data_IF_422926836625
#
_entry.id   IF_422926836625
#
_cell.length_a   1.000
_cell.length_b   1.000
_cell.length_c   1.000
_cell.angle_alpha   90.00
_cell.angle_beta   90.00
_cell.angle_gamma   90.00
#
_symmetry.space_group_name_H-M   'P 1'
#
loop_
_entity.id
_entity.type
_entity.pdbx_description
1 polymer ?
#
# COMPACT_ATOMS: atom_id res chain seq x y z
N UNK A 1 29.02 -6.74 12.98
CA UNK A 1 27.48 -6.36 12.82
C UNK A 1 28.04 -4.84 12.97
N UNK A 2 27.61 -4.01 12.15
CA UNK A 2 27.09 -2.89 12.46
C UNK A 2 25.65 -2.28 13.38
N UNK A 3 25.72 -1.47 14.12
CA UNK A 3 24.74 -0.94 14.45
C UNK A 3 24.27 0.41 13.82
N UNK A 4 23.15 0.14 13.03
CA UNK A 4 22.30 1.03 12.67
C UNK A 4 21.35 2.33 13.52
N UNK A 5 21.68 3.68 13.20
CA UNK A 5 20.65 4.49 13.77
C UNK A 5 19.75 4.59 12.65
N UNK A 6 18.78 5.30 12.89
CA UNK A 6 17.55 5.84 12.23
C UNK A 6 17.46 7.10 11.88
N UNK A 7 17.74 8.06 10.48
CA UNK A 7 17.71 9.19 10.39
C UNK A 7 16.80 9.95 11.48
N UNK A 8 16.96 11.16 11.71
CA UNK A 8 15.99 11.92 12.22
C UNK A 8 14.56 12.16 11.13
N UNK A 9 13.63 11.19 11.83
CA UNK A 9 12.20 11.20 10.78
C UNK A 9 11.59 12.77 11.26
N UNK A 10 11.08 13.13 10.25
CA UNK A 10 9.81 14.96 10.06
C UNK A 10 9.12 14.61 8.86
N UNK A 11 8.10 15.07 9.37
CA UNK A 11 6.85 15.30 8.33
C UNK A 11 7.08 15.47 6.84
N UNK A 12 6.96 14.66 6.25
CA UNK A 12 6.73 15.67 4.43
C UNK A 12 6.44 16.75 4.26
N UNK A 13 7.06 17.91 3.82
CA UNK A 13 7.03 19.38 3.54
C UNK A 13 5.77 19.16 2.54
N UNK A 14 4.48 20.00 3.36
CA UNK A 14 3.52 20.25 2.04
C UNK A 14 3.53 21.07 0.79
N UNK A 15 3.50 20.94 -0.26
CA UNK A 15 3.51 22.09 -1.49
C UNK A 15 2.49 22.90 -1.58
N UNK A 16 2.98 24.27 -1.90
CA UNK A 16 2.37 25.41 -2.21
C UNK A 16 2.32 25.07 -3.72
N UNK A 17 0.73 25.16 -4.69
CA UNK A 17 0.74 24.91 -5.71
C UNK A 17 0.24 26.50 -6.17
N UNK A 18 1.27 27.66 -6.11
CA UNK A 18 0.88 28.61 -6.14
C UNK A 18 1.22 28.98 -7.89
N UNK A 19 -0.10 30.39 -8.23
CA UNK A 19 0.04 30.34 -9.70
C UNK A 19 1.72 30.71 -9.95
N UNK A 20 1.89 30.05 -11.22
CA UNK A 20 3.31 29.87 -11.33
C UNK A 20 3.86 29.30 -10.93
N UNK A 21 3.97 28.38 -9.73
CA UNK A 21 5.00 27.81 -9.16
C UNK A 21 5.44 26.83 -10.32
N UNK A 22 6.68 25.89 -10.22
CA UNK A 22 7.05 24.62 -10.93
C UNK A 22 6.17 23.26 -10.40
N UNK A 23 5.98 23.46 -8.93
CA UNK A 23 5.20 22.48 -8.63
C UNK A 23 3.33 22.56 -8.80
N UNK A 24 3.01 23.66 -9.33
CA UNK A 24 1.38 23.94 -9.84
C UNK A 24 1.78 23.49 -11.09
N UNK A 25 2.85 23.52 -12.02
CA UNK A 25 3.23 23.50 -13.53
C UNK A 25 3.33 21.91 -14.16
N UNK A 26 4.18 21.24 -13.31
CA UNK A 26 4.21 19.59 -13.09
C UNK A 26 2.70 19.05 -12.81
N UNK A 27 2.31 19.19 -11.80
CA UNK A 27 0.89 18.61 -11.09
C UNK A 27 0.07 18.93 -12.41
N UNK A 28 0.03 20.08 -13.11
CA UNK A 28 -1.19 20.57 -13.98
C UNK A 28 -1.12 19.60 -15.26
N UNK A 29 0.60 19.39 -15.48
CA UNK A 29 1.29 18.25 -16.71
C UNK A 29 0.65 16.98 -16.21
N UNK A 30 1.00 16.30 -15.11
CA UNK A 30 0.35 15.37 -14.76
C UNK A 30 -1.16 14.73 -14.95
N UNK A 31 -2.22 16.06 -14.47
CA UNK A 31 -2.97 15.90 -14.54
C UNK A 31 -3.50 16.01 -15.85
N UNK A 32 -3.01 16.50 -16.83
CA UNK A 32 -3.72 16.36 -18.33
C UNK A 32 -3.09 15.44 -19.23
N UNK A 33 -1.81 15.22 -18.91
CA UNK A 33 -1.16 13.46 -19.66
C UNK A 33 -2.61 12.70 -19.07
N UNK A 34 -2.91 12.64 -18.16
CA UNK A 34 -3.75 11.37 -17.23
C UNK A 34 -5.34 11.63 -18.07
N UNK A 35 -5.93 12.83 -18.04
CA UNK A 35 -7.03 13.47 -18.88
C UNK A 35 -6.46 12.39 -20.35
N UNK A 36 -5.34 13.04 -21.20
CA UNK A 36 -5.59 12.65 -22.55
C UNK A 36 -5.38 11.05 -22.41
N UNK A 37 -4.65 10.46 -21.77
CA UNK A 37 -4.88 9.13 -21.66
C UNK A 37 -6.02 8.30 -22.00
N UNK A 38 -5.23 6.77 -22.82
CA UNK A 38 -6.13 6.02 -22.97
C UNK A 38 -6.28 5.45 -21.48
N UNK A 39 -7.75 5.05 -21.35
CA UNK A 39 -8.04 4.12 -20.09
C UNK A 39 -6.93 3.14 -19.82
N UNK A 40 -6.40 3.21 -18.64
CA UNK A 40 -5.25 1.93 -18.34
C UNK A 40 -6.31 0.62 -18.30
N UNK A 41 -5.27 -0.66 -18.72
CA UNK A 41 -5.78 -1.97 -18.16
C UNK A 41 -5.29 -2.37 -16.97
N UNK A 42 -5.55 -2.36 -15.66
CA UNK A 42 -5.15 -2.83 -14.58
C UNK A 42 -4.88 -4.44 -14.12
N UNK A 43 -4.22 -5.61 -14.31
CA UNK A 43 -4.60 -6.69 -13.66
C UNK A 43 -4.43 -7.11 -12.53
N UNK A 44 -4.73 -8.45 -12.23
CA UNK A 44 -4.56 -8.71 -10.57
C UNK A 44 -2.43 -9.06 -10.63
N UNK A 45 -2.52 -8.67 -9.50
CA UNK A 45 -0.45 -8.88 -9.50
C UNK A 45 -0.70 -10.24 -8.35
N UNK A 46 0.23 -11.47 -9.00
CA UNK A 46 0.00 -12.47 -8.23
C UNK A 46 1.37 -12.67 -7.88
N UNK A 47 2.10 -12.74 -7.02
CA UNK A 47 3.18 -13.30 -7.15
C UNK A 47 4.60 -12.21 -8.24
N UNK A 48 4.17 -10.78 -8.07
CA UNK A 48 4.43 -10.15 -9.02
C UNK A 48 4.28 -10.85 -10.93
N UNK A 49 3.56 -11.23 -10.87
CA UNK A 49 2.96 -11.49 -11.95
C UNK A 49 1.64 -10.81 -12.78
N UNK A 50 1.44 -10.42 -13.41
CA UNK A 50 0.06 -9.74 -14.00
C UNK A 50 -1.29 -10.98 -14.19
N UNK A 51 -1.71 -11.20 -14.14
CA UNK A 51 -3.03 -12.18 -14.14
C UNK A 51 -4.43 -10.91 -15.02
N UNK A 52 -4.84 -11.75 -16.19
CA UNK A 52 -5.61 -10.94 -16.97
C UNK A 52 -7.11 -11.93 -17.00
N UNK A 53 -8.24 -11.94 -15.95
CA UNK A 53 -9.12 -12.67 -15.84
C UNK A 53 -10.18 -12.46 -16.86
N UNK A 54 -10.50 -11.93 -17.62
CA UNK A 54 -11.17 -11.70 -19.08
C UNK A 54 -12.30 -10.83 -18.22
N UNK A 55 -12.93 -10.72 -16.69
CA UNK A 55 -13.75 -10.29 -16.24
C UNK A 55 -13.57 -8.48 -15.91
N UNK A 56 -13.73 -7.56 -17.16
CA UNK A 56 -13.59 -6.18 -17.06
C UNK A 56 -14.46 -5.31 -15.77
N UNK A 57 -14.24 -4.59 -14.86
CA UNK A 57 -14.94 -3.27 -14.11
C UNK A 57 -14.37 -2.26 -14.53
N UNK A 58 -14.81 -1.17 -14.22
CA UNK A 58 -14.16 0.61 -14.82
C UNK A 58 -13.86 1.14 -13.44
N UNK A 59 -13.12 1.72 -13.63
CA UNK A 59 -13.11 3.09 -12.38
C UNK A 59 -13.56 4.42 -13.28
N UNK A 60 -14.59 5.25 -12.94
CA UNK A 60 -14.98 6.42 -13.53
C UNK A 60 -14.18 7.33 -12.78
N UNK A 61 -14.31 8.78 -13.44
CA UNK A 61 -13.44 9.73 -12.40
C UNK A 61 -15.37 10.27 -11.83
N UNK A 62 -15.13 10.59 -10.55
CA UNK A 62 -16.20 11.12 -9.60
C UNK A 62 -17.17 12.11 -9.90
N UNK A 63 -16.46 13.33 -11.22
CA UNK A 63 -16.80 14.32 -11.59
C UNK A 63 -17.27 14.17 -13.02
N UNK A 64 -16.91 13.39 -13.96
CA UNK A 64 -17.62 13.10 -15.04
C UNK A 64 -17.43 11.76 -15.42
N UNK A 65 -19.04 11.00 -15.45
CA UNK A 65 -18.84 9.44 -15.21
C UNK A 65 -18.71 8.93 -16.22
N UNK A 66 -18.84 9.64 -17.21
CA UNK A 66 -18.55 9.37 -18.99
C UNK A 66 -16.68 9.10 -19.00
N UNK A 67 -16.37 9.44 -18.01
CA UNK A 67 -14.96 9.39 -18.32
C UNK A 67 -14.43 8.22 -17.54
N UNK A 68 -13.94 7.04 -18.11
CA UNK A 68 -13.14 6.21 -17.49
C UNK A 68 -11.25 6.16 -17.28
N UNK A 69 -11.09 6.17 -16.11
CA UNK A 69 -10.12 6.25 -15.65
C UNK A 69 -9.45 5.12 -15.97
N UNK A 70 -9.62 3.95 -15.55
CA UNK A 70 -9.25 2.54 -15.69
C UNK A 70 -10.17 1.16 -15.76
N UNK A 71 -9.83 0.84 -16.38
CA UNK A 71 -10.27 -0.60 -16.56
C UNK A 71 -9.66 -1.59 -15.58
N UNK A 72 -10.23 -2.48 -15.13
CA UNK A 72 -9.05 -3.71 -14.50
C UNK A 72 -10.06 -4.77 -14.11
N UNK A 73 -9.02 -5.87 -14.20
CA UNK A 73 -9.45 -7.55 -14.17
C UNK A 73 -10.22 -7.46 -12.74
N UNK A 74 -11.11 -7.94 -12.69
CA UNK A 74 -11.74 -8.79 -10.99
C UNK A 74 -11.30 -10.14 -11.25
N UNK A 75 -10.23 -10.46 -9.89
CA UNK A 75 -9.79 -11.56 -9.16
C UNK A 75 -11.35 -12.40 -8.74
N UNK A 76 -11.20 -13.80 -9.50
CA UNK A 76 -11.78 -14.84 -8.51
C UNK A 76 -11.35 -15.61 -7.49
N UNK A 77 -12.78 -16.61 -7.15
CA UNK A 77 -11.95 -17.46 -5.96
C UNK A 77 -10.96 -18.12 -5.96
N UNK A 78 -10.49 -18.21 -7.30
CA UNK A 78 -9.42 -19.20 -7.55
C UNK A 78 -8.48 -18.32 -7.80
N UNK A 79 -7.89 -17.29 -8.43
CA UNK A 79 -7.18 -16.17 -8.46
C UNK A 79 -6.81 -15.78 -6.36
N UNK A 80 -7.91 -15.43 -5.59
CA UNK A 80 -7.76 -15.43 -4.36
C UNK A 80 -6.41 -16.49 -3.88
N UNK A 81 -6.98 -17.62 -3.45
CA UNK A 81 -6.43 -18.58 -3.00
C UNK A 81 -5.29 -18.73 -3.81
N UNK A 82 -4.80 -18.81 -5.19
CA UNK A 82 -3.50 -18.58 -5.61
C UNK A 82 -2.80 -17.35 -4.95
N UNK A 83 -3.32 -16.31 -4.81
CA UNK A 83 -2.79 -14.84 -4.15
C UNK A 83 -2.41 -15.42 -2.20
N UNK A 84 -3.29 -16.50 -1.64
CA UNK A 84 -2.67 -16.44 -0.30
C UNK A 84 -1.82 -17.57 -0.26
N UNK A 85 -2.03 -18.39 -1.20
CA UNK A 85 -1.19 -19.55 -1.50
C UNK A 85 0.52 -19.13 -1.33
N UNK A 86 0.48 -18.28 -2.26
CA UNK A 86 1.60 -16.96 -3.06
C UNK A 86 1.95 -16.14 -1.87
N UNK A 87 1.71 -15.76 -1.32
CA UNK A 87 1.91 -14.91 0.34
C UNK A 87 2.25 -15.55 0.88
N UNK A 88 1.97 -17.28 1.57
CA UNK A 88 2.28 -17.56 2.54
C UNK A 88 3.47 -18.41 2.07
N UNK A 89 3.64 -18.65 0.90
CA UNK A 89 5.14 -19.10 0.05
C UNK A 89 6.47 -17.72 0.37
N UNK A 90 5.72 -16.78 -0.02
CA UNK A 90 6.77 -15.24 0.28
C UNK A 90 7.14 -15.22 1.77
N UNK A 91 6.24 -15.65 2.56
CA UNK A 91 6.23 -15.48 4.23
C UNK A 91 7.36 -15.36 4.74
N UNK A 92 8.02 -16.87 4.16
CA UNK A 92 9.01 -17.27 5.47
C UNK A 92 10.45 -16.59 4.46
N UNK A 93 11.07 -16.02 3.56
CA UNK A 93 11.93 -15.31 3.16
C UNK A 93 11.65 -14.05 3.63
N UNK A 94 10.33 -13.31 3.83
CA UNK A 94 10.11 -11.80 4.04
C UNK A 94 10.49 -12.03 5.74
N UNK A 95 9.59 -12.74 6.41
CA UNK A 95 9.88 -12.91 7.85
C UNK A 95 11.27 -12.80 8.44
N UNK A 96 12.22 -13.30 7.56
CA UNK A 96 13.54 -14.03 7.90
C UNK A 96 14.30 -12.58 7.40
N UNK A 97 13.94 -11.28 7.25
CA UNK A 97 14.85 -10.33 6.13
C UNK A 97 14.68 -9.53 7.06
N UNK A 98 16.44 -9.27 7.53
CA UNK A 98 16.79 -7.93 8.73
C UNK A 98 15.89 -7.18 8.96
N UNK A 99 15.35 -6.78 10.21
CA UNK A 99 14.28 -5.43 10.40
C UNK A 99 14.98 -4.24 9.08
N UNK A 100 16.40 -3.85 9.59
CA UNK A 100 16.49 -2.96 8.74
C UNK A 100 16.49 -3.01 7.48
N UNK A 101 16.63 -4.17 6.31
CA UNK A 101 16.61 -3.94 5.10
C UNK A 101 15.01 -3.76 4.70
N UNK A 102 13.88 -4.40 5.87
CA UNK A 102 12.48 -3.88 5.66
C UNK A 102 12.15 -2.45 5.79
N UNK A 103 13.06 -1.81 6.75
CA UNK A 103 13.14 -0.39 7.26
C UNK A 103 13.52 0.34 5.41
N UNK A 104 14.23 -0.23 5.45
CA UNK A 104 14.72 0.52 4.28
C UNK A 104 14.36 0.94 2.85
N UNK A 105 13.27 -0.36 2.24
CA UNK A 105 12.33 -0.15 1.86
C UNK A 105 11.57 0.62 1.90
N UNK A 106 10.75 0.90 2.97
CA UNK A 106 9.60 1.43 3.64
C UNK A 106 10.12 2.88 3.09
N UNK A 107 11.29 3.65 3.30
CA UNK A 107 12.07 4.63 3.53
C UNK A 107 11.85 4.98 2.02
N UNK A 108 12.69 4.02 1.42
CA UNK A 108 12.80 4.23 -0.45
C UNK A 108 11.33 4.78 -1.08
N UNK A 109 10.60 4.18 -0.46
CA UNK A 109 8.95 3.69 -1.03
C UNK A 109 8.45 5.83 -0.83
N UNK A 110 8.77 6.02 0.64
CA UNK A 110 8.58 7.20 1.23
C UNK A 110 9.14 8.42 -0.03
N UNK A 111 10.24 8.07 -0.50
CA UNK A 111 11.48 9.28 -0.73
C UNK A 111 10.87 9.02 -2.38
N UNK A 112 10.43 7.83 -2.82
CA UNK A 112 10.05 7.78 -4.27
C UNK A 112 8.61 8.35 -4.31
N UNK A 113 7.83 8.63 -3.49
CA UNK A 113 6.37 8.91 -3.71
C UNK A 113 6.69 10.61 -3.22
N UNK A 114 8.20 10.99 -2.20
CA UNK A 114 7.75 12.38 -2.48
C UNK A 114 8.56 13.36 -3.34
N UNK A 115 9.20 12.43 -4.43
CA UNK A 115 10.26 13.02 -5.53
C UNK A 115 9.83 12.66 -6.70
N UNK A 116 9.91 11.67 -6.88
CA UNK A 116 9.83 10.50 -8.27
C UNK A 116 8.54 11.01 -8.74
N UNK A 117 7.17 9.94 -7.97
CA UNK A 117 6.26 10.06 -8.32
C UNK A 117 5.19 10.85 -7.86
N UNK A 118 4.96 12.20 -7.12
CA UNK A 118 4.84 12.96 -6.23
C UNK A 118 3.07 13.32 -6.88
N UNK A 119 3.16 14.12 -8.21
CA UNK A 119 2.02 14.32 -9.31
C UNK A 119 1.83 13.79 -9.65
N UNK A 120 2.08 12.24 -9.92
CA UNK A 120 1.35 11.59 -10.92
C UNK A 120 0.37 10.61 -9.95
N UNK A 121 0.91 10.45 -8.75
CA UNK A 121 -0.06 10.05 -7.32
C UNK A 121 -0.99 11.07 -7.02
N UNK A 122 -0.78 12.35 -7.13
CA UNK A 122 -1.50 13.10 -6.89
C UNK A 122 -3.28 13.31 -8.01
N UNK A 123 -2.23 13.24 -8.92
CA UNK A 123 -2.97 13.29 -10.26
C UNK A 123 -3.52 12.44 -10.14
N UNK A 124 -3.83 11.05 -9.58
CA UNK A 124 -4.34 10.04 -9.99
C UNK A 124 -5.42 9.86 -8.42
N UNK A 125 -4.85 10.60 -7.82
CA UNK A 125 -6.30 11.11 -6.72
C UNK A 125 -7.37 11.89 -6.99
N UNK A 126 -6.85 12.93 -7.69
CA UNK A 126 -7.47 14.07 -7.76
C UNK A 126 -8.63 13.63 -8.77
N UNK A 127 -8.00 12.96 -9.93
CA UNK A 127 -8.75 12.49 -10.57
C UNK A 127 -9.70 11.44 -10.64
N UNK A 128 -9.06 9.92 -9.83
CA UNK A 128 -9.89 8.93 -9.64
C UNK A 128 -10.50 8.79 -8.49
N UNK A 129 -10.52 10.04 -7.37
CA UNK A 129 -11.52 9.71 -6.21
C UNK A 129 -11.87 11.13 -6.03
N UNK A 130 -11.66 12.72 -6.90
CA UNK A 130 -12.48 13.41 -7.02
C UNK A 130 -11.49 14.52 -5.81
N UNK A 131 -10.71 14.35 -5.52
CA UNK A 131 -10.53 15.53 -4.38
C UNK A 131 -9.61 16.63 -5.62
N UNK A 132 -9.50 17.78 -4.49
CA UNK A 132 -8.95 19.11 -5.43
C UNK A 132 -7.23 19.08 -4.48
N UNK A 133 -6.35 20.18 -5.36
CA UNK A 133 -5.17 19.61 -5.25
C UNK A 133 -4.93 20.03 -3.53
N UNK A 134 -5.57 20.38 -3.02
CA UNK A 134 -5.03 20.25 -1.61
C UNK A 134 -5.20 18.95 -0.92
N UNK A 135 -6.40 18.68 -0.99
CA UNK A 135 -6.72 17.78 -0.61
C UNK A 135 -6.01 16.03 -0.89
N UNK A 136 -5.68 16.21 -2.58
CA UNK A 136 -4.74 15.07 -2.85
C UNK A 136 -2.96 15.17 -2.20
N UNK A 137 -3.05 16.87 -1.80
CA UNK A 137 -1.64 16.71 -1.57
C UNK A 137 -1.50 16.21 0.08
N UNK A 138 -2.16 16.64 0.80
CA UNK A 138 -2.26 16.20 2.35
C UNK A 138 -2.23 14.63 2.27
N UNK A 139 -3.05 13.89 1.32
CA UNK A 139 -3.25 12.79 1.37
C UNK A 139 -1.91 12.09 0.56
N UNK A 140 -1.50 12.05 -0.44
CA UNK A 140 -1.26 11.49 -1.69
C UNK A 140 0.22 11.99 -1.49
N UNK A 141 0.62 13.22 -1.17
CA UNK A 141 1.98 13.15 -1.25
C UNK A 141 2.47 13.65 0.05
N UNK A 142 1.75 13.89 1.14
CA UNK A 142 2.21 14.41 2.77
C UNK A 142 2.36 13.16 3.40
N UNK A 143 0.64 12.74 3.80
CA UNK A 143 0.40 11.54 4.64
C UNK A 143 0.65 10.30 4.21
N UNK A 144 1.26 9.81 3.18
CA UNK A 144 1.68 8.97 2.92
C UNK A 144 2.99 8.48 2.90
N UNK A 145 3.52 9.64 2.64
CA UNK A 145 5.48 9.50 3.33
C UNK A 145 5.10 9.34 4.48
N UNK A 146 4.68 10.30 5.47
CA UNK A 146 5.00 10.05 7.02
C UNK A 146 4.27 8.49 7.37
N UNK A 147 3.42 8.37 6.87
CA UNK A 147 2.88 6.98 7.69
C UNK A 147 3.89 5.82 7.02
N UNK A 148 5.12 5.72 6.03
CA UNK A 148 5.94 5.07 5.91
C UNK A 148 7.48 5.26 6.66
N UNK A 149 7.41 6.65 6.64
CA UNK A 149 8.78 6.76 8.02
C UNK A 149 8.26 6.50 9.05
N UNK A 150 7.69 7.50 9.49
CA UNK A 150 6.90 7.41 11.00
C UNK A 150 6.64 5.76 11.12
N UNK A 151 6.38 5.17 10.50
CA UNK A 151 5.60 3.23 10.70
C UNK A 151 7.10 2.85 11.21
N UNK A 152 8.63 3.92 10.29
CA UNK A 152 9.75 2.86 10.52
C UNK A 152 9.93 3.11 12.33
N UNK A 153 9.66 4.70 12.18
CA UNK A 153 10.45 4.87 13.79
C UNK A 153 9.55 4.00 14.60
N UNK A 154 8.55 3.96 14.48
CA UNK A 154 7.54 3.16 15.40
C UNK A 154 7.79 1.96 15.62
N UNK A 155 7.75 1.02 14.50
CA UNK A 155 8.43 -0.10 14.82
C UNK A 155 9.95 -0.34 15.35
N UNK A 156 10.84 1.01 15.10
CA UNK A 156 12.24 0.67 15.68
C UNK A 156 11.92 0.80 17.45
N UNK A 157 10.92 2.03 17.70
CA UNK A 157 10.46 1.83 18.45
C UNK A 157 10.11 1.00 19.89
N UNK A 158 9.31 0.11 19.03
CA UNK A 158 8.36 -0.88 19.94
C UNK A 158 9.42 -2.06 19.53
N UNK A 159 10.71 -2.72 19.32
CA UNK A 159 11.31 -3.51 19.08
C UNK A 159 12.40 -3.18 20.22
N UNK A 160 12.52 -2.02 20.87
CA UNK A 160 13.41 -1.21 21.74
C UNK A 160 13.01 -1.59 23.01
N UNK A 161 11.02 -2.18 23.19
CA UNK A 161 10.68 -2.57 24.34
C UNK A 161 11.53 -4.08 24.63
N UNK A 162 12.00 -4.28 25.85
CA UNK A 162 12.47 -5.14 26.52
C UNK A 162 12.58 -5.57 27.43
N UNK A 163 12.64 -6.60 28.21
CA UNK A 163 12.94 -6.78 29.28
C UNK A 163 13.43 -6.16 30.35
N UNK A 164 12.77 -5.22 31.68
CA UNK A 164 14.00 -4.14 31.75
C UNK A 164 15.35 -4.86 32.91
N UNK A 165 14.86 -6.20 33.45
CA UNK A 165 15.51 -6.42 34.18
C UNK A 165 16.28 -8.28 33.82
N UNK A 166 17.10 -8.34 34.32
CA UNK A 166 17.38 -9.96 33.97
C UNK A 166 17.83 -10.67 35.70
N UNK A 167 17.59 -11.98 35.79
CA UNK A 167 17.66 -12.64 36.62
C UNK A 167 19.50 -13.13 36.67
N UNK A 168 20.27 -13.09 37.92
CA UNK A 168 21.57 -13.44 37.73
C UNK A 168 22.01 -14.68 37.21
N UNK A 169 22.30 -14.57 36.12
CA UNK A 169 22.87 -15.71 34.76
C UNK A 169 22.04 -15.98 34.13
N UNK A 170 21.09 -15.07 33.55
CA UNK A 170 19.59 -15.45 32.89
C UNK A 170 20.13 -13.95 31.81
N UNK A 171 20.00 -13.88 30.65
CA UNK A 171 19.80 -13.25 30.01
C UNK A 171 18.05 -13.20 29.08
N UNK A 172 17.23 -12.08 29.71
CA UNK A 172 15.37 -12.33 29.28
C UNK A 172 15.42 -11.28 28.13
N UNK A 173 15.00 -11.81 26.92
CA UNK A 173 14.90 -11.26 25.59
C UNK A 173 13.58 -11.51 24.99
N UNK A 174 12.69 -10.51 25.00
CA UNK A 174 11.64 -10.45 23.72
C UNK A 174 12.36 -10.35 22.23
N UNK A 175 11.11 -11.51 21.57
CA UNK A 175 11.52 -11.46 20.44
C UNK A 175 10.13 -10.93 19.50
N UNK A 176 10.17 -10.50 18.65
CA UNK A 176 8.87 -10.00 18.06
C UNK A 176 8.68 -10.68 16.94
N UNK A 177 7.27 -11.71 16.77
CA UNK A 177 7.55 -12.50 15.46
C UNK A 177 6.37 -11.82 14.45
N UNK A 178 6.03 -11.93 13.07
CA UNK A 178 4.67 -11.64 12.74
C UNK A 178 3.81 -12.55 13.11
N UNK A 179 2.51 -12.23 12.88
CA UNK A 179 1.35 -12.80 12.84
C UNK A 179 1.60 -14.32 11.80
N UNK A 180 1.15 -15.74 12.19
CA UNK A 180 0.66 -16.63 11.20
C UNK A 180 -0.49 -16.35 10.46
N UNK A 181 -0.10 -17.06 9.36
CA UNK A 181 -1.11 -16.91 8.05
C UNK A 181 -0.40 -15.42 7.47
N UNK A 182 -1.73 -14.76 6.98
CA UNK A 182 -1.43 -13.82 6.14
C UNK A 182 -2.38 -12.19 6.69
N UNK A 183 -2.16 -11.37 5.96
CA UNK A 183 -3.13 -9.97 6.02
C UNK A 183 -4.02 -9.83 5.16
N UNK A 184 -5.58 -9.76 5.48
CA UNK A 184 -6.44 -9.13 4.29
C UNK A 184 -6.37 -7.85 4.65
N UNK A 185 -5.57 -6.92 3.79
CA UNK A 185 -5.97 -5.61 3.28
C UNK A 185 -7.53 -5.19 2.73
N UNK A 186 -8.51 -4.81 3.17
CA UNK A 186 -9.26 -4.62 2.50
C UNK A 186 -9.23 -2.70 2.52
N UNK A 187 -8.91 -2.00 1.28
CA UNK A 187 -8.27 -0.68 1.46
C UNK A 187 -9.95 0.61 1.21
N UNK A 188 -10.37 1.78 1.62
CA UNK A 188 -11.44 2.19 1.94
C UNK A 188 -11.21 3.30 0.47
N UNK A 189 -12.36 3.50 -0.33
CA UNK A 189 -12.39 4.65 -1.92
C UNK A 189 -11.60 6.13 -1.45
N UNK A 190 -11.36 6.43 0.07
CA UNK A 190 -11.24 8.05 0.51
C UNK A 190 -10.27 8.37 0.25
N UNK A 191 -9.40 7.55 0.82
CA UNK A 191 -7.70 7.88 1.01
C UNK A 191 -6.71 7.19 0.23
N UNK A 192 -5.77 7.63 -0.53
CA UNK A 192 -4.71 6.89 -1.12
C UNK A 192 -3.95 6.59 0.05
N UNK A 193 -3.23 7.23 0.37
CA UNK A 193 -2.26 7.29 2.04
C UNK A 193 -2.85 5.99 2.79
N UNK A 194 -3.96 5.89 3.43
CA UNK A 194 -5.11 4.73 4.06
C UNK A 194 -4.28 3.15 3.33
N UNK A 195 -4.89 3.56 2.24
CA UNK A 195 -4.64 2.01 1.33
C UNK A 195 -3.51 1.70 1.22
N UNK A 196 -2.03 2.40 1.06
CA UNK A 196 -0.55 2.74 1.41
C UNK A 196 -0.45 1.67 2.34
N UNK A 197 -0.79 2.84 3.56
CA UNK A 197 -0.49 2.27 5.26
C UNK A 197 -1.23 0.63 5.60
N UNK A 198 -2.53 0.67 5.10
CA UNK A 198 -2.95 -0.54 5.20
C UNK A 198 -2.02 -2.06 4.59
N UNK A 199 -1.51 -1.81 3.62
CA UNK A 199 -0.66 -3.02 3.26
C UNK A 199 0.81 -2.70 3.35
N UNK A 200 1.70 -1.52 3.75
CA UNK A 200 2.71 -1.60 4.03
C UNK A 200 3.30 -1.62 5.53
N UNK A 201 2.28 -1.37 6.23
CA UNK A 201 2.19 -1.51 7.98
C UNK A 201 2.45 -2.71 8.59
N UNK A 202 1.75 -3.57 8.01
CA UNK A 202 1.49 -5.34 8.85
C UNK A 202 2.93 -5.95 8.24
N UNK A 203 3.27 -5.47 6.61
CA UNK A 203 4.47 -5.92 5.84
C UNK A 203 5.42 -5.38 6.27
N UNK A 204 5.70 -4.19 6.87
CA UNK A 204 6.81 -3.67 7.47
C UNK A 204 7.33 -4.41 9.03
N UNK A 205 6.53 -5.39 9.59
CA UNK A 205 6.98 -5.96 10.99
C UNK A 205 6.64 -7.48 10.33
N UNK A 206 6.91 -7.80 8.55
CA UNK A 206 7.35 -9.07 8.52
C UNK A 206 5.92 -9.97 8.23
N UNK A 207 4.93 -9.39 8.09
CA UNK A 207 3.93 -10.29 7.69
C UNK A 207 3.87 -10.17 5.62
N UNK A 208 2.41 -11.01 5.38
CA UNK A 208 2.41 -10.47 3.89
C UNK A 208 0.95 -10.33 3.97
N UNK A 209 0.93 -10.03 2.58
CA UNK A 209 -1.05 -9.18 2.77
C UNK A 209 -1.23 -9.64 1.33
N UNK A 210 -2.16 -10.08 1.55
CA UNK A 210 -3.18 -9.82 0.21
C UNK A 210 -4.12 -8.63 0.30
N UNK A 211 -4.10 -7.91 -0.70
CA UNK A 211 -4.37 -6.77 -0.46
C UNK A 211 -5.75 -6.29 -1.79
N UNK A 212 -7.03 -6.16 -1.24
CA UNK A 212 -7.97 -6.08 -2.23
C UNK A 212 -8.16 -4.27 -1.94
N UNK A 213 -7.97 -3.39 -3.00
CA UNK A 213 -8.10 -2.07 -3.27
C UNK A 213 -9.41 -2.03 -3.77
N UNK A 214 -9.68 -0.65 -2.85
CA UNK A 214 -11.32 0.07 -3.64
C UNK A 214 -11.81 0.31 -5.02
N UNK A 215 -12.70 -0.38 -5.70
CA UNK A 215 -13.24 -0.19 -6.99
C UNK A 215 -12.74 1.41 -7.33
N UNK A 216 -13.30 2.04 -6.66
CA UNK A 216 -13.28 3.43 -6.32
C UNK A 216 -11.85 4.01 -6.12
N UNK A 217 -10.88 3.31 -5.88
CA UNK A 217 -9.57 3.97 -5.92
C UNK A 217 -8.10 3.00 -6.24
N UNK A 218 -8.96 1.75 -7.25
CA UNK A 218 -7.87 1.07 -8.03
C UNK A 218 -6.38 1.97 -9.23
N UNK A 219 -6.49 3.00 -9.48
CA UNK A 219 -5.82 3.09 -9.91
C UNK A 219 -4.77 3.80 -9.49
N UNK A 220 -4.89 5.08 -8.59
CA UNK A 220 -4.11 5.03 -7.55
C UNK A 220 -3.52 3.89 -6.47
N UNK A 221 -3.95 3.14 -6.22
CA UNK A 221 -3.61 2.08 -5.40
C UNK A 221 -2.54 0.78 -6.02
N UNK A 222 -2.83 0.97 -7.46
CA UNK A 222 -2.34 0.26 -8.62
C UNK A 222 -0.71 1.06 -8.48
N UNK A 223 -0.72 2.57 -8.83
CA UNK A 223 0.37 3.25 -8.83
C UNK A 223 1.28 3.18 -7.50
N UNK A 224 0.56 3.19 -6.04
CA UNK A 224 1.25 2.56 -4.90
C UNK A 224 1.68 1.14 -5.42
N UNK A 225 1.17 0.38 -5.39
CA UNK A 225 1.57 -0.73 -5.48
C UNK A 225 3.04 -1.25 -6.67
N UNK A 226 2.84 -0.32 -7.53
CA UNK A 226 4.12 -0.31 -8.42
C UNK A 226 5.33 0.62 -7.71
N UNK A 227 5.45 1.34 -6.52
CA UNK A 227 6.16 2.00 -5.94
C UNK A 227 6.81 1.20 -4.88
N UNK A 228 5.68 0.78 -4.30
CA UNK A 228 6.06 -0.04 -3.59
C UNK A 228 7.12 -1.64 -4.04
N UNK A 229 6.66 -1.94 -5.16
CA UNK A 229 7.58 -2.86 -5.77
C UNK A 229 9.09 -2.22 -6.61
N UNK A 230 8.41 -0.88 -7.06
CA UNK A 230 10.35 -0.45 -7.20
C UNK A 230 10.88 -0.22 -5.95
N UNK A 231 10.65 0.40 -4.56
CA UNK A 231 10.91 0.35 -3.33
C UNK A 231 11.81 -1.00 -3.42
N UNK A 232 11.35 -2.21 -3.48
CA UNK A 232 11.85 -3.06 -3.01
C UNK A 232 11.35 -4.55 -2.32
N UNK A 233 9.98 -4.11 -2.24
CA UNK A 233 9.01 -5.11 -1.75
C UNK A 233 8.88 -6.69 -2.82
N UNK A 234 9.44 -7.58 -2.07
CA UNK A 234 9.86 -8.68 -2.83
C UNK A 234 8.53 -9.18 -3.39
N UNK A 235 8.09 -9.91 -4.77
CA UNK A 235 6.98 -10.49 -5.14
C UNK A 235 6.18 -11.32 -3.96
N UNK A 236 5.10 -11.35 -3.79
CA UNK A 236 4.46 -12.74 -3.39
C UNK A 236 4.12 -11.68 -1.72
N UNK A 237 4.94 -10.65 -1.38
CA UNK A 237 5.15 -9.92 0.10
C UNK A 237 3.78 -9.08 0.18
N UNK A 238 3.07 -8.94 -1.26
CA UNK A 238 1.55 -8.02 -1.14
C UNK A 238 0.87 -8.40 -2.34
N UNK A 239 -0.10 -9.01 -2.14
CA UNK A 239 -0.45 -9.40 -3.48
C UNK A 239 -1.92 -8.61 -3.80
N UNK A 240 -1.72 -7.90 -5.19
CA UNK A 240 -2.79 -7.09 -5.73
C UNK A 240 -4.06 -7.53 -6.16
N UNK A 241 -5.09 -7.50 -4.99
CA UNK A 241 -6.68 -8.41 -5.88
C UNK A 241 -7.53 -7.54 -5.90
N UNK A 242 -7.49 -6.80 -6.83
CA UNK A 242 -8.96 -5.90 -7.20
C UNK A 242 -9.91 -7.09 -7.41
N UNK A 243 -11.12 -6.40 -7.18
CA UNK A 243 -12.48 -7.00 -7.39
C UNK A 243 -13.93 -7.02 -5.72
N UNK A 244 -14.86 -7.81 -6.57
CA UNK A 244 -15.88 -7.68 -5.55
C UNK A 244 -15.40 -7.92 -3.87
N UNK A 245 -15.60 -7.24 -3.05
CA UNK A 245 -15.17 -7.49 -1.51
C UNK A 245 -15.89 -8.71 -1.09
N UNK A 246 -17.45 -9.27 -1.52
CA UNK A 246 -17.67 -10.40 -0.69
C UNK A 246 -17.17 -11.36 -1.31
N UNK A 247 -17.12 -11.51 -2.37
CA UNK A 247 -16.36 -12.82 -2.76
C UNK A 247 -14.92 -12.87 -2.37
N UNK A 248 -14.42 -12.12 -2.47
CA UNK A 248 -12.70 -11.66 -2.35
C UNK A 248 -12.19 -12.45 -0.44
N UNK A 249 -13.46 -11.18 0.26
CA UNK A 249 -13.13 -11.46 1.70
C UNK A 249 -14.31 -12.82 2.11
N UNK A 250 -15.10 -13.54 1.62
CA UNK A 250 -15.30 -14.67 1.67
C UNK A 250 -14.17 -15.97 1.32
N UNK A 251 -13.78 -16.28 0.60
CA UNK A 251 -12.52 -16.87 0.14
C UNK A 251 -11.36 -16.94 0.67
N UNK A 252 -11.18 -15.66 1.12
CA UNK A 252 -9.80 -15.47 2.61
C UNK A 252 -10.39 -15.64 3.49
N UNK A 253 -11.69 -15.58 4.09
CA UNK A 253 -12.16 -15.84 5.40
C UNK A 253 -12.64 -17.13 5.72
N UNK A 254 -12.12 -18.69 4.36
CA UNK A 254 -12.51 -20.02 4.59
C UNK A 254 -11.39 -20.53 5.72
N UNK A 255 -12.00 -21.27 6.49
CA UNK A 255 -11.14 -21.21 7.82
C UNK A 255 -9.93 -22.02 8.11
N UNK A 256 -9.36 -22.25 7.33
CA UNK A 256 -8.06 -22.88 7.07
C UNK A 256 -7.03 -22.00 7.07
N UNK A 257 -7.24 -20.56 6.51
CA UNK A 257 -6.20 -19.63 6.20
C UNK A 257 -5.88 -18.52 6.36
N UNK A 258 -6.80 -17.93 7.25
CA UNK A 258 -6.28 -16.87 7.48
C UNK A 258 -6.18 -16.89 9.29
N UNK A 259 -5.07 -15.71 9.73
CA UNK A 259 -5.23 -15.31 11.06
C UNK A 259 -5.94 -13.94 11.50
N UNK A 260 -5.28 -13.14 10.63
CA UNK A 260 -6.06 -11.56 11.03
C UNK A 260 -6.96 -10.75 9.68
N UNK A 261 -7.95 -10.59 10.14
CA UNK A 261 -8.57 -9.69 8.84
C UNK A 261 -8.71 -7.98 9.47
N UNK A 262 -8.31 -7.12 8.82
CA UNK A 262 -8.35 -5.47 8.94
C UNK A 262 -8.65 -4.74 7.86
N UNK A 263 -9.64 -4.43 8.16
CA UNK A 263 -10.38 -3.20 7.33
C UNK A 263 -10.81 -1.79 7.92
N UNK A 264 -10.41 -0.62 7.35
CA UNK A 264 -10.69 0.33 7.44
C UNK A 264 -12.18 0.82 6.69
N UNK A 265 -12.91 0.47 7.53
CA UNK A 265 -14.35 0.62 6.94
C UNK A 265 -15.32 1.58 7.39
N UNK A 266 -16.07 2.43 6.39
CA UNK A 266 -16.86 3.09 6.69
C UNK A 266 -18.19 2.44 7.23
N UNK A 267 -19.53 3.02 8.09
CA UNK A 267 -20.28 2.11 8.47
C UNK A 267 -21.31 1.84 7.54
N UNK A 268 -21.23 2.19 6.13
CA UNK A 268 -22.55 1.36 5.09
C UNK A 268 -21.72 0.64 3.98
N UNK A 269 -20.86 0.17 4.19
CA UNK A 269 -19.97 -1.01 3.53
C UNK A 269 -19.93 -2.63 3.94
N UNK A 270 -20.44 -2.80 5.06
CA UNK A 270 -20.44 -3.87 5.81
C UNK A 270 -21.89 -5.15 5.64
#
# INVERSE_FOLDING_TARGET
>A
LGVYKLPTIDNEPMRNYEPNSKDRQELQKAVDELLASKPFEIPVIIDGQEFRSGKLAKQVNPGDHARVVCYYHEADERMVNTAIEGALKAKKQWMNMPWSERAAISMKAADLIAHKYRYQLLAATMVGQGKNVWQAEIDAGAEICDFLRFGVKYVDDMYQIQPPRNSPGVWNRTEYRPLEGFVLAISPFNFTAIAGNLVMTPAMVGNVVVWKPSPMAIYSNYLVYKILEEAGVPPGVIQFVPGPAEPIAKAAMDPVSYTHLRAHETRHDL
#
